data_IF_996820974728
#
_entry.id   IF_996820974728
#
_cell.length_a   1.000
_cell.length_b   1.000
_cell.length_c   1.000
_cell.angle_alpha   90.00
_cell.angle_beta   90.00
_cell.angle_gamma   90.00
#
_symmetry.space_group_name_H-M   'P 1'
#
loop_
_entity.id
_entity.type
_entity.pdbx_description
1 polymer ?
#
# COMPACT_ATOMS: atom_id res chain seq x y z
N UNK A 1 -4.04 -46.93 13.15
CA UNK A 1 -4.98 -46.05 12.07
C UNK A 1 -4.31 -44.37 12.80
N UNK A 2 -3.42 -44.08 12.35
CA UNK A 2 -2.51 -42.83 12.20
C UNK A 2 -3.33 -42.32 11.47
N UNK A 3 -3.27 -40.48 11.85
CA UNK A 3 -3.66 -39.23 10.86
C UNK A 3 -2.72 -38.90 10.16
N UNK A 4 -2.57 -38.83 9.48
CA UNK A 4 -1.18 -37.82 8.17
C UNK A 4 -1.70 -37.09 8.37
N UNK A 5 -1.09 -36.07 9.07
CA UNK A 5 -0.55 -34.67 8.78
C UNK A 5 0.25 -34.55 7.61
N UNK A 6 -0.45 -33.77 6.97
CA UNK A 6 0.01 -33.68 5.60
C UNK A 6 -0.07 -31.94 6.05
N UNK A 7 0.59 -31.78 6.28
CA UNK A 7 1.39 -30.45 6.37
C UNK A 7 1.77 -29.77 5.05
N UNK A 8 1.45 -29.28 4.06
CA UNK A 8 1.94 -28.85 3.42
C UNK A 8 2.43 -27.74 2.87
N UNK A 9 4.14 -28.20 2.65
CA UNK A 9 5.23 -27.03 2.31
C UNK A 9 4.28 -26.24 1.59
N UNK A 10 4.44 -25.02 2.19
CA UNK A 10 4.68 -23.75 0.80
C UNK A 10 6.08 -23.66 0.50
N UNK A 11 6.51 -24.25 -0.66
CA UNK A 11 7.40 -23.97 -1.48
C UNK A 11 8.26 -22.76 -0.86
N UNK A 12 9.39 -22.61 -0.50
CA UNK A 12 10.00 -21.04 0.13
C UNK A 12 10.69 -20.80 -1.13
N UNK A 13 10.37 -21.15 -2.57
CA UNK A 13 9.99 -20.17 -3.55
C UNK A 13 8.87 -19.64 -3.93
N UNK A 14 7.70 -20.40 -3.68
CA UNK A 14 6.14 -19.54 -3.67
C UNK A 14 6.04 -18.39 -2.78
N UNK A 15 6.69 -18.31 -1.36
CA UNK A 15 6.85 -17.40 -0.28
C UNK A 15 7.54 -16.29 -0.60
N UNK A 16 9.14 -16.48 -1.62
CA UNK A 16 9.38 -15.53 -2.34
C UNK A 16 9.39 -14.72 -3.43
N UNK A 17 8.47 -15.30 -4.51
CA UNK A 17 7.72 -14.99 -5.38
C UNK A 17 6.48 -13.95 -4.74
N UNK A 18 5.71 -14.37 -3.97
CA UNK A 18 4.61 -13.77 -3.19
C UNK A 18 5.29 -12.37 -2.56
N UNK A 19 6.14 -12.69 -1.69
CA UNK A 19 6.76 -11.27 -0.94
C UNK A 19 7.45 -10.42 -2.22
N UNK A 20 8.10 -11.11 -3.02
CA UNK A 20 8.48 -9.81 -4.22
C UNK A 20 7.75 -9.15 -4.63
N UNK A 21 6.57 -10.27 -4.88
CA UNK A 21 5.31 -9.08 -5.43
C UNK A 21 4.65 -8.19 -4.88
N UNK A 22 4.38 -8.97 -3.65
CA UNK A 22 3.64 -7.72 -2.84
C UNK A 22 4.95 -6.27 -2.24
N UNK A 23 6.23 -6.69 -1.71
CA UNK A 23 6.96 -5.36 -1.78
C UNK A 23 6.57 -4.59 -3.28
N UNK A 24 6.78 -5.22 -4.49
CA UNK A 24 6.53 -4.36 -5.83
C UNK A 24 5.66 -3.56 -5.50
N UNK A 25 4.24 -4.12 -5.37
CA UNK A 25 2.83 -3.20 -5.37
C UNK A 25 2.95 -2.19 -4.16
N UNK A 26 3.61 -2.60 -3.07
CA UNK A 26 3.47 -1.65 -1.86
C UNK A 26 4.61 -0.45 -2.65
N UNK A 27 5.48 -0.46 -3.10
CA UNK A 27 6.45 0.46 -3.52
C UNK A 27 5.55 1.01 -4.88
N UNK A 28 4.80 0.82 -6.13
CA UNK A 28 4.18 1.47 -6.76
C UNK A 28 2.94 2.48 -6.05
N UNK A 29 2.25 1.75 -4.95
CA UNK A 29 1.19 2.45 -4.50
C UNK A 29 1.71 3.26 -3.76
N UNK A 30 3.26 3.79 -3.11
CA UNK A 30 4.10 4.44 -2.17
C UNK A 30 4.13 6.01 -3.40
N UNK A 31 4.77 5.61 -4.89
CA UNK A 31 4.60 6.57 -5.74
C UNK A 31 3.35 7.06 -5.82
N UNK A 32 2.48 6.22 -6.90
CA UNK A 32 1.57 7.02 -7.22
C UNK A 32 0.33 7.89 -5.62
N UNK A 33 0.69 7.54 -4.55
CA UNK A 33 0.38 8.49 -3.49
C UNK A 33 0.88 9.74 -3.38
N UNK A 34 2.29 9.46 -3.65
CA UNK A 34 2.85 10.69 -3.94
C UNK A 34 3.28 12.25 -4.92
N UNK A 35 2.79 11.15 -6.04
CA UNK A 35 2.17 12.09 -6.94
C UNK A 35 0.52 12.79 -6.87
N UNK A 36 -0.18 12.07 -6.38
CA UNK A 36 -1.42 12.91 -6.13
C UNK A 36 -0.98 13.36 -5.24
N UNK A 37 -0.59 13.68 -4.37
CA UNK A 37 -0.34 14.35 -3.06
C UNK A 37 0.21 15.77 -3.74
N UNK A 38 1.01 15.45 -4.55
CA UNK A 38 1.54 16.80 -5.22
C UNK A 38 0.85 17.43 -6.09
N UNK A 39 -0.11 16.67 -7.18
CA UNK A 39 -0.84 17.61 -7.86
C UNK A 39 -1.94 18.27 -6.86
N UNK A 40 -2.82 17.70 -5.72
CA UNK A 40 -3.24 18.48 -4.91
C UNK A 40 -2.74 19.75 -4.33
N UNK A 41 -1.65 19.33 -3.51
CA UNK A 41 -0.95 20.49 -3.26
C UNK A 41 -0.93 21.73 -4.28
N UNK A 42 -0.78 21.42 -5.30
CA UNK A 42 -0.53 22.76 -6.35
C UNK A 42 -2.27 23.02 -6.74
N UNK A 43 -3.31 22.31 -6.46
CA UNK A 43 -4.85 22.90 -6.34
C UNK A 43 -4.91 23.38 -5.25
N UNK A 44 -4.36 23.50 -4.37
CA UNK A 44 -4.33 24.09 -3.09
C UNK A 44 -3.66 25.60 -2.60
N UNK A 45 -2.81 25.58 -3.93
CA UNK A 45 -2.47 26.48 -4.01
C UNK A 45 -2.53 27.62 -4.36
N UNK A 46 -2.92 26.70 -5.98
CA UNK A 46 -3.22 28.29 -7.29
C UNK A 46 -4.82 28.42 -6.93
N UNK A 47 -6.13 27.54 -6.27
CA UNK A 47 -7.21 27.71 -5.92
C UNK A 47 -7.64 28.28 -4.87
N UNK A 48 -8.25 29.27 -4.47
CA UNK A 48 -9.06 30.07 -3.35
C UNK A 48 -9.99 29.86 -2.81
N UNK A 49 -10.49 29.14 -4.24
CA UNK A 49 -12.50 28.74 -4.04
C UNK A 49 -12.30 27.81 -2.70
N UNK A 50 -13.52 27.84 -1.95
CA UNK A 50 -13.52 27.20 -0.76
C UNK A 50 -13.69 25.87 -0.78
N UNK A 51 -14.34 25.30 -1.50
CA UNK A 51 -15.22 23.97 -1.75
C UNK A 51 -14.36 23.37 -2.31
N UNK A 52 -13.41 23.86 -3.54
CA UNK A 52 -12.17 23.01 -4.01
C UNK A 52 -10.97 22.62 -3.07
N UNK A 53 -11.09 24.06 -2.12
CA UNK A 53 -9.70 23.76 -1.45
C UNK A 53 -9.65 22.50 -0.35
N UNK A 54 -11.70 22.68 0.03
CA UNK A 54 -11.60 21.47 0.63
C UNK A 54 -11.91 20.30 0.44
N UNK A 55 -12.17 19.83 -0.34
CA UNK A 55 -12.01 18.27 -1.42
C UNK A 55 -10.96 18.16 -1.41
N UNK A 56 -9.85 19.03 -2.29
CA UNK A 56 -8.44 18.93 -1.94
C UNK A 56 -7.94 18.62 -0.57
N UNK A 57 -8.02 19.16 0.46
CA UNK A 57 -7.60 19.24 1.27
C UNK A 57 -8.23 17.51 2.19
N UNK A 58 -9.07 17.17 1.95
CA UNK A 58 -10.00 15.79 2.53
C UNK A 58 -9.18 14.70 1.94
N UNK A 59 -8.86 14.89 0.12
CA UNK A 59 -8.37 13.54 -0.18
C UNK A 59 -6.91 13.52 0.13
N UNK A 60 -5.95 15.06 0.14
CA UNK A 60 -4.86 14.57 1.04
C UNK A 60 -5.04 14.32 2.39
N UNK A 61 -5.63 14.15 3.11
CA UNK A 61 -5.87 13.70 4.33
C UNK A 61 -5.89 12.25 4.39
N UNK A 62 -6.74 11.77 3.03
CA UNK A 62 -6.79 10.25 3.40
C UNK A 62 -5.91 9.63 2.58
N UNK A 63 -5.45 10.38 1.59
CA UNK A 63 -3.72 9.74 0.63
C UNK A 63 -2.72 9.73 2.00
N UNK A 64 -2.54 11.00 2.74
CA UNK A 64 -1.60 10.81 4.20
C UNK A 64 -1.87 9.57 5.09
N UNK A 65 -3.28 9.42 5.15
CA UNK A 65 -3.38 8.26 5.86
C UNK A 65 -2.98 6.80 5.67
N UNK A 66 -3.32 6.91 4.30
CA UNK A 66 -3.12 5.45 3.75
C UNK A 66 -1.70 5.45 3.16
N UNK A 67 -1.09 6.34 3.28
CA UNK A 67 0.76 6.05 3.38
C UNK A 67 0.64 5.95 4.76
N UNK A 68 0.28 5.80 5.51
CA UNK A 68 0.98 6.03 6.94
C UNK A 68 0.43 4.27 6.84
N UNK A 69 -0.51 3.73 6.73
CA UNK A 69 -0.87 2.25 6.52
C UNK A 69 0.29 1.43 5.63
N UNK A 70 0.50 2.11 4.82
CA UNK A 70 1.53 1.31 3.66
C UNK A 70 3.14 1.21 4.25
N UNK A 71 3.21 2.37 4.98
CA UNK A 71 4.63 2.57 5.85
C UNK A 71 4.33 1.31 7.01
N UNK A 72 3.41 1.36 7.29
CA UNK A 72 3.29 0.54 8.75
C UNK A 72 3.35 -0.91 7.96
N UNK A 73 2.66 -1.77 7.36
CA UNK A 73 2.69 -2.45 6.34
C UNK A 73 3.98 -2.79 5.67
N UNK A 74 4.80 -1.71 5.03
CA UNK A 74 6.19 -2.27 4.72
C UNK A 74 7.39 -2.33 5.77
N UNK A 75 6.70 -2.03 7.23
CA UNK A 75 7.91 -2.04 8.48
C UNK A 75 7.35 -3.77 8.80
N UNK A 76 6.06 -4.13 8.23
CA UNK A 76 5.54 -5.41 9.04
C UNK A 76 5.88 -6.67 8.23
N UNK A 77 6.06 -5.90 6.82
CA UNK A 77 6.72 -7.05 5.93
C UNK A 77 8.70 -7.14 6.26
N UNK A 78 9.25 -6.29 6.66
CA UNK A 78 10.79 -6.34 6.29
C UNK A 78 10.74 -6.15 8.06
N UNK A 79 12.12 -7.06 8.29
CA UNK A 79 12.70 -7.51 9.70
C UNK A 79 13.69 -6.47 9.49
N UNK A 80 13.49 -5.03 9.77
CA UNK A 80 14.65 -4.36 10.86
C UNK A 80 14.90 -4.71 12.17
N UNK A 81 16.11 -4.61 12.40
CA UNK A 81 16.34 -5.08 13.98
C UNK A 81 18.03 -5.81 13.82
N UNK A 82 18.39 -5.70 14.83
CA UNK A 82 19.92 -6.40 15.16
C UNK A 82 20.00 -7.77 15.08
N UNK A 83 19.00 -8.34 15.42
CA UNK A 83 18.58 -9.81 15.70
C UNK A 83 17.69 -10.29 14.23
N UNK A 84 17.77 -9.61 13.19
CA UNK A 84 17.37 -10.19 11.87
C UNK A 84 18.67 -10.73 11.12
N UNK A 85 18.50 -12.22 10.87
CA UNK A 85 19.61 -12.80 10.55
C UNK A 85 20.22 -12.85 8.84
N UNK A 86 21.50 -12.74 8.74
CA UNK A 86 21.87 -12.14 7.54
C UNK A 86 21.52 -12.66 6.16
N UNK A 87 20.70 -13.78 6.20
CA UNK A 87 19.92 -14.67 5.85
C UNK A 87 18.61 -14.57 5.75
N UNK A 88 18.08 -13.07 5.68
CA UNK A 88 16.35 -12.67 5.27
C UNK A 88 15.81 -13.50 4.83
N UNK A 89 16.24 -13.83 3.42
CA UNK A 89 15.40 -14.56 2.20
C UNK A 89 15.04 -16.22 3.16
N UNK A 90 15.94 -17.02 3.69
CA UNK A 90 15.73 -18.28 3.97
C UNK A 90 15.02 -18.66 5.24
N UNK A 91 14.98 -17.05 6.27
CA UNK A 91 14.19 -16.94 7.40
C UNK A 91 12.71 -16.50 7.14
N UNK A 92 12.73 -15.96 6.25
CA UNK A 92 11.38 -15.24 6.01
C UNK A 92 10.14 -16.45 5.53
N UNK A 93 11.02 -17.67 4.61
CA UNK A 93 9.78 -18.14 4.81
C UNK A 93 9.84 -19.73 5.57
N UNK A 94 10.51 -19.73 6.71
CA UNK A 94 10.57 -21.14 7.78
C UNK A 94 9.99 -20.33 9.09
N UNK A 95 9.94 -19.02 9.13
CA UNK A 95 9.54 -18.46 10.32
C UNK A 95 8.28 -18.47 10.62
N UNK A 96 7.31 -19.65 11.56
CA UNK A 96 5.39 -19.79 11.59
C UNK A 96 5.27 -18.33 11.67
N UNK A 97 5.58 -17.27 11.61
CA UNK A 97 5.01 -15.85 11.52
C UNK A 97 4.46 -15.74 10.13
N UNK A 98 4.88 -16.25 9.15
CA UNK A 98 4.93 -15.98 7.98
C UNK A 98 3.45 -16.62 7.16
N UNK A 99 3.15 -17.68 7.89
CA UNK A 99 1.29 -18.19 7.85
C UNK A 99 0.59 -16.81 8.00
N UNK A 100 1.05 -15.46 8.15
CA UNK A 100 1.22 -14.18 7.57
C UNK A 100 0.46 -13.72 6.56
N UNK A 101 1.20 -14.51 5.11
CA UNK A 101 1.20 -14.51 3.87
C UNK A 101 -0.31 -14.12 3.37
N UNK A 102 -1.46 -14.86 3.95
CA UNK A 102 -2.73 -14.92 3.26
C UNK A 102 -3.31 -13.48 4.49
N UNK A 103 -2.56 -13.14 5.55
CA UNK A 103 -3.49 -12.22 6.06
C UNK A 103 -2.17 -10.35 5.79
N UNK A 104 -1.61 -10.59 5.11
CA UNK A 104 -0.53 -9.44 4.42
C UNK A 104 -0.71 -9.71 2.84
N UNK A 105 -1.60 -10.48 2.50
CA UNK A 105 -2.23 -10.39 1.14
C UNK A 105 -3.48 -9.95 1.23
N UNK A 106 -4.54 -10.22 2.34
CA UNK A 106 -5.60 -9.23 3.07
C UNK A 106 -5.28 -8.27 3.30
N UNK A 107 -4.83 -7.58 3.57
CA UNK A 107 -4.36 -6.67 4.03
C UNK A 107 -3.77 -5.01 3.31
N UNK A 108 -2.54 -5.88 2.16
CA UNK A 108 -2.64 -5.15 1.01
C UNK A 108 -3.30 -5.44 -0.09
N UNK A 109 -4.84 -5.89 0.27
CA UNK A 109 -5.52 -6.12 -0.70
C UNK A 109 -6.37 -5.15 -0.55
N UNK A 110 -7.12 -5.39 1.18
CA UNK A 110 -7.86 -3.87 1.40
C UNK A 110 -7.34 -2.54 1.28
N UNK A 111 -5.72 -2.90 1.59
CA UNK A 111 -4.85 -1.33 1.36
C UNK A 111 -5.57 -0.34 -0.91
N UNK A 112 -4.55 -1.62 -1.06
CA UNK A 112 -5.19 -1.55 -2.63
C UNK A 112 -6.79 -1.43 -3.38
N UNK A 113 -7.20 -1.96 -2.54
CA UNK A 113 -8.52 -1.57 -2.88
C UNK A 113 -9.54 0.15 -2.11
N UNK A 114 -8.97 0.20 -0.95
CA UNK A 114 -9.39 1.67 -0.66
C UNK A 114 -8.07 2.97 -1.31
N UNK A 115 -7.01 2.26 -1.76
CA UNK A 115 -6.17 3.38 -2.64
C UNK A 115 -6.94 3.65 -4.11
N UNK A 116 -7.37 2.38 -4.84
CA UNK A 116 -7.99 2.53 -5.97
C UNK A 116 -9.50 3.58 -5.99
N UNK A 117 -10.20 3.46 -4.37
CA UNK A 117 -11.37 4.40 -4.74
C UNK A 117 -10.55 5.73 -4.23
N UNK A 118 -9.81 6.32 -3.61
CA UNK A 118 -9.46 7.25 -3.15
C UNK A 118 -9.01 8.11 -4.63
N UNK A 119 -8.01 6.88 -5.06
CA UNK A 119 -7.81 7.74 -6.81
C UNK A 119 -8.61 8.06 -7.91
N UNK A 120 -9.34 7.34 -8.03
CA UNK A 120 -10.80 7.26 -8.61
C UNK A 120 -11.63 9.03 -8.62
N UNK A 121 -11.67 8.88 -7.10
CA UNK A 121 -12.26 10.16 -6.67
C UNK A 121 -11.59 11.29 -7.05
N UNK A 122 -10.01 11.26 -6.89
CA UNK A 122 -9.13 12.43 -6.65
C UNK A 122 -8.84 12.54 -8.36
N UNK A 123 -9.28 11.31 -8.90
CA UNK A 123 -8.74 11.89 -10.37
C UNK A 123 -10.16 12.37 -11.20
N UNK A 124 -11.73 11.60 -11.06
CA UNK A 124 -12.43 12.25 -11.00
C UNK A 124 -12.69 13.90 -11.00
N UNK A 125 -12.05 14.30 -9.81
CA UNK A 125 -11.97 15.74 -8.77
C UNK A 125 -11.16 16.23 -9.99
N UNK A 126 -9.68 16.11 -9.81
CA UNK A 126 -9.05 17.06 -10.96
C UNK A 126 -9.35 16.81 -12.14
N UNK A 127 -9.92 16.14 -13.19
CA UNK A 127 -11.00 15.90 -14.17
C UNK A 127 -12.00 16.74 -14.34
N UNK A 128 -12.58 17.14 -13.46
CA UNK A 128 -14.02 18.24 -13.40
C UNK A 128 -13.04 19.62 -13.37
N UNK A 129 -11.97 20.13 -12.49
CA UNK A 129 -11.24 21.14 -12.46
C UNK A 129 -10.72 21.06 -13.84
N UNK A 130 -10.13 20.51 -14.55
CA UNK A 130 -9.65 20.45 -16.26
C UNK A 130 -11.26 20.88 -16.95
N UNK A 131 -11.88 20.42 -16.42
CA UNK A 131 -13.19 20.60 -17.45
C UNK A 131 -13.58 22.17 -17.18
N UNK A 132 -13.49 22.28 -16.06
CA UNK A 132 -13.94 23.93 -15.75
C UNK A 132 -12.91 24.79 -16.09
N UNK A 133 -11.62 24.50 -17.05
CA UNK A 133 -10.57 25.71 -16.84
C UNK A 133 -10.25 25.97 -16.14
N UNK A 134 -9.91 25.37 -15.05
CA UNK A 134 -9.36 24.94 -13.40
C UNK A 134 -7.98 25.51 -13.89
N UNK A 135 -7.17 24.19 -14.37
CA UNK A 135 -5.77 24.07 -14.50
C UNK A 135 -5.54 24.79 -15.85
#
# INVERSE_FOLDING_TARGET
MNPTTSTTSVSTTACHQDHQHWQYIIRQQEEEIRQLRSLLLEVMEQYNCRSLRHDAVDYYRDLNHLQTKLNRLHRDMICEGADCPADIQQLECTNTRFGLSATIERHTTALVNEFSRIKDGCLQFLSGMMSLNLL
#
